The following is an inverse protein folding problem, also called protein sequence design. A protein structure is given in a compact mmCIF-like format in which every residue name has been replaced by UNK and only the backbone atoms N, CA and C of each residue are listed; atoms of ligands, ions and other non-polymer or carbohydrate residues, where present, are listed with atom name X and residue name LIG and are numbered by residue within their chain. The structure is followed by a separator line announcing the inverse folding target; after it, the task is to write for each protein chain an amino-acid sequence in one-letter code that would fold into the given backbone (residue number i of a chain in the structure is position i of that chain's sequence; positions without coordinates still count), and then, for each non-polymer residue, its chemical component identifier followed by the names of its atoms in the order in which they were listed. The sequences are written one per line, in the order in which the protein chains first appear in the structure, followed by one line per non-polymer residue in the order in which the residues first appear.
data_IF_563371446686
#
_entry.id   IF_563371446686
#
_cell.length_a   1.000
_cell.length_b   1.000
_cell.length_c   1.000
_cell.angle_alpha   90.00
_cell.angle_beta   90.00
_cell.angle_gamma   90.00
#
_symmetry.space_group_name_H-M   'P 1'
#
loop_
_entity.id
_entity.type
_entity.pdbx_description
1 polymer ?
#
# COMPACT_ATOMS: atom_id res chain seq x y z
N UNK A 1 -13.93 14.55 8.88
CA UNK A 1 -14.46 13.46 9.65
C UNK A 1 -13.31 12.03 10.46
N UNK A 2 -13.01 12.20 11.22
CA UNK A 2 -11.77 11.39 12.01
C UNK A 2 -12.59 9.87 11.79
N UNK A 3 -13.63 9.76 11.05
CA UNK A 3 -14.21 8.51 11.20
C UNK A 3 -13.77 7.54 9.98
N UNK A 4 -12.92 8.51 8.84
CA UNK A 4 -12.75 8.17 7.97
C UNK A 4 -11.49 6.86 7.49
N UNK A 5 -10.55 7.45 8.98
CA UNK A 5 -9.28 6.76 9.35
C UNK A 5 -9.39 5.47 9.74
N UNK A 6 -10.47 4.99 9.67
CA UNK A 6 -10.72 3.50 10.68
C UNK A 6 -10.89 2.55 9.69
N UNK A 7 -11.00 2.58 8.37
CA UNK A 7 -10.61 1.90 7.20
C UNK A 7 -9.58 0.76 7.28
N UNK A 8 -9.91 -0.63 7.39
CA UNK A 8 -8.84 -1.32 6.97
C UNK A 8 -8.11 -1.40 6.19
N UNK A 9 -7.06 -1.67 5.96
CA UNK A 9 -5.95 -1.34 4.62
C UNK A 9 -6.63 -2.25 3.75
N UNK A 10 -6.91 -3.37 3.97
CA UNK A 10 -7.25 -4.83 2.82
C UNK A 10 -8.75 -4.04 2.35
N UNK A 11 -9.24 -3.34 2.78
CA UNK A 11 -10.44 -2.89 2.01
C UNK A 11 -10.11 -1.99 1.49
N UNK A 12 -9.33 -0.98 1.98
CA UNK A 12 -8.91 0.35 0.75
C UNK A 12 -8.20 -0.28 -0.29
N UNK A 13 -7.22 -1.12 -0.01
CA UNK A 13 -6.58 -1.58 -1.59
C UNK A 13 -7.66 -2.33 -2.38
N UNK A 14 -8.54 -3.18 -1.69
CA UNK A 14 -9.28 -3.63 -2.75
C UNK A 14 -10.12 -2.64 -3.60
N UNK A 15 -10.69 -2.02 -2.60
CA UNK A 15 -11.10 -0.71 -3.32
C UNK A 15 -10.23 -0.19 -4.89
N UNK A 16 -9.18 0.03 -4.25
CA UNK A 16 -8.41 0.63 -5.65
C UNK A 16 -8.53 -0.50 -6.45
N UNK A 17 -8.16 -1.73 -6.34
CA UNK A 17 -7.97 -2.57 -7.64
C UNK A 17 -9.04 -2.84 -8.26
N UNK A 18 -10.30 -2.65 -7.60
CA UNK A 18 -11.58 -3.16 -8.02
C UNK A 18 -12.28 -1.87 -9.16
N UNK A 19 -12.49 -1.05 -8.14
CA UNK A 19 -12.97 0.43 -8.79
C UNK A 19 -12.38 1.70 -9.46
N UNK A 20 -13.18 1.13 -11.22
CA UNK A 20 -12.13 1.49 -12.14
C UNK A 20 -12.39 3.30 -11.96
N UNK A 21 -13.39 3.91 -11.03
CA UNK A 21 -12.87 5.51 -11.15
C UNK A 21 -12.13 5.97 -10.04
N UNK A 22 -12.14 4.85 -8.97
CA UNK A 22 -11.20 5.47 -7.59
C UNK A 22 -9.59 4.96 -8.66
N UNK A 23 -9.54 3.97 -9.10
CA UNK A 23 -8.10 3.47 -9.34
C UNK A 23 -7.23 4.27 -10.86
N UNK A 24 -8.15 5.23 -11.19
CA UNK A 24 -7.69 5.95 -11.81
C UNK A 24 -6.55 7.11 -11.72
N UNK A 25 -6.16 6.83 -10.23
CA UNK A 25 -5.29 7.90 -9.68
C UNK A 25 -4.05 7.20 -10.17
N UNK A 26 -3.34 8.19 -9.67
CA UNK A 26 -1.90 7.42 -8.72
C UNK A 26 -1.51 7.42 -7.49
N UNK A 27 -1.35 5.96 -7.55
CA UNK A 27 -1.65 5.31 -5.71
C UNK A 27 -0.27 5.25 -5.44
N UNK A 28 0.08 5.52 -4.19
CA UNK A 28 1.63 5.01 -3.56
C UNK A 28 0.94 4.70 -2.44
N UNK A 29 1.66 3.66 -2.05
CA UNK A 29 1.70 3.30 -0.40
C UNK A 29 3.41 3.05 0.10
N UNK A 30 3.52 3.37 1.49
CA UNK A 30 4.13 3.78 2.52
C UNK A 30 4.24 2.82 3.61
N UNK A 31 5.32 2.28 3.13
CA UNK A 31 5.53 1.37 3.95
C UNK A 31 6.82 1.02 5.37
N UNK A 32 6.90 0.56 6.49
CA UNK A 32 7.62 0.65 7.23
C UNK A 32 8.82 -1.03 7.31
N UNK A 33 9.93 -0.19 6.66
CA UNK A 33 11.36 -1.12 5.96
C UNK A 33 11.96 -1.14 7.32
N UNK A 34 11.95 -2.69 7.69
CA UNK A 34 12.36 -2.65 9.28
C UNK A 34 13.98 -2.55 9.01
N UNK A 35 14.73 -3.08 7.79
CA UNK A 35 15.91 -2.86 7.60
C UNK A 35 16.42 -1.24 7.53
N UNK A 36 15.73 -0.54 6.69
CA UNK A 36 16.17 0.78 6.31
C UNK A 36 15.84 2.03 7.80
N UNK A 37 15.04 1.39 8.47
CA UNK A 37 13.96 1.83 9.51
C UNK A 37 13.41 3.30 9.14
N UNK A 38 12.98 3.49 8.29
CA UNK A 38 12.24 4.27 8.11
C UNK A 38 11.19 3.76 6.77
N UNK A 39 10.34 4.81 6.61
CA UNK A 39 9.30 5.00 5.74
C UNK A 39 9.53 4.82 4.36
N UNK A 40 9.13 3.85 3.61
CA UNK A 40 9.75 4.07 2.31
C UNK A 40 8.07 3.93 0.92
N UNK A 41 8.26 4.79 0.29
CA UNK A 41 7.47 4.72 -0.36
C UNK A 41 7.29 4.28 -1.87
N UNK A 42 6.39 3.38 -2.45
CA UNK A 42 6.57 2.72 -3.58
C UNK A 42 5.15 3.08 -4.25
N UNK A 43 5.27 3.10 -5.59
CA UNK A 43 4.02 3.42 -6.52
C UNK A 43 3.34 2.06 -7.00
N UNK A 44 2.07 1.95 -6.35
CA UNK A 44 1.38 0.79 -6.50
C UNK A 44 1.12 0.25 -7.82
N UNK A 45 1.73 0.85 -8.67
CA UNK A 45 1.45 -0.22 -9.91
C UNK A 45 2.88 -1.12 -10.24
N UNK A 46 4.27 -0.91 -9.21
CA UNK A 46 4.92 -1.76 -9.19
C UNK A 46 4.69 -2.87 -8.27
N UNK A 47 3.55 -2.89 -7.32
CA UNK A 47 3.46 -4.08 -6.29
C UNK A 47 2.70 -4.98 -7.21
N UNK A 48 2.62 -6.38 -6.40
CA UNK A 48 2.09 -7.22 -7.14
C UNK A 48 1.45 -7.91 -5.85
N UNK A 49 -0.11 -8.24 -6.48
CA UNK A 49 -0.71 -9.04 -5.29
C UNK A 49 -1.30 -10.52 -5.50
N UNK A 50 -0.59 -11.37 -4.62
CA UNK A 50 -1.11 -12.95 -4.84
C UNK A 50 -2.48 -13.09 -4.71
N UNK A 51 -3.06 -13.98 -5.73
CA UNK A 51 -4.75 -14.34 -5.70
C UNK A 51 -4.61 -15.15 -4.74
N UNK A 52 -5.70 -14.65 -3.88
CA UNK A 52 -5.83 -15.62 -2.82
C UNK A 52 -4.90 -15.04 -1.35
N UNK A 53 -3.88 -13.77 -1.57
CA UNK A 53 -3.18 -13.81 -0.53
C UNK A 53 -3.85 -12.38 -0.21
N UNK A 54 -4.47 -12.21 0.79
CA UNK A 54 -4.74 -11.00 1.47
C UNK A 54 -3.61 -10.33 2.95
N UNK A 55 -2.92 -11.04 3.16
CA UNK A 55 -2.53 -10.58 4.28
C UNK A 55 -0.58 -9.86 3.80
N UNK A 56 -0.47 -9.80 2.29
CA UNK A 56 0.78 -9.71 2.42
C UNK A 56 1.03 -8.91 0.53
N UNK A 57 1.75 -8.04 0.22
CA UNK A 57 2.21 -7.87 -1.35
C UNK A 57 3.47 -8.06 -1.41
N UNK A 58 4.10 -8.60 -2.73
CA UNK A 58 5.42 -8.79 -3.46
C UNK A 58 5.67 -7.44 -4.39
N UNK A 59 7.07 -7.33 -3.84
CA UNK A 59 7.78 -6.06 -4.95
C UNK A 59 9.10 -6.30 -5.32
N UNK A 60 9.39 -5.94 -6.40
CA UNK A 60 11.08 -6.58 -6.80
C UNK A 60 11.93 -4.87 -6.25
N UNK A 61 12.79 -5.29 -5.63
CA UNK A 61 14.32 -4.32 -5.33
C UNK A 61 14.88 -3.67 -6.44
N UNK A 62 15.75 -2.87 -6.52
CA UNK A 62 16.80 -2.30 -7.57
C UNK A 62 17.64 -3.46 -8.19
N UNK A 63 17.65 -4.71 -7.25
CA UNK A 63 18.71 -5.69 -7.24
C UNK A 63 18.02 -6.86 -8.02
N UNK A 64 16.36 -6.37 -8.51
CA UNK A 64 15.57 -7.65 -9.41
C UNK A 64 15.55 -8.34 -7.94
N UNK A 65 15.34 -8.86 -6.65
CA UNK A 65 15.08 -9.92 -5.84
C UNK A 65 13.54 -9.58 -5.65
N UNK A 66 12.43 -10.37 -5.29
CA UNK A 66 11.28 -10.23 -4.95
C UNK A 66 11.29 -10.05 -3.40
N UNK A 67 10.41 -9.42 -2.95
CA UNK A 67 10.21 -9.06 -1.57
C UNK A 67 8.89 -9.31 -1.00
N UNK A 68 8.27 -9.99 -0.01
CA UNK A 68 6.98 -10.09 0.06
C UNK A 68 6.89 -9.35 1.49
N UNK A 69 5.84 -7.97 1.30
CA UNK A 69 5.36 -7.22 2.78
C UNK A 69 4.50 -7.59 3.34
N UNK A 70 4.36 -7.61 4.39
CA UNK A 70 3.09 -7.57 4.97
C UNK A 70 2.55 -6.55 5.26
N UNK A 71 1.04 -6.61 5.02
CA UNK A 71 0.41 -5.82 4.68
C UNK A 71 0.00 -4.93 6.11
N UNK A 72 0.39 -5.32 7.23
CA UNK A 72 0.57 -4.70 8.44
C UNK A 72 1.55 -3.66 8.72
N UNK A 73 2.66 -3.57 7.85
CA UNK A 73 3.50 -2.50 7.53
C UNK A 73 3.19 -1.39 6.63
N UNK A 74 2.29 -1.12 6.17
CA UNK A 74 1.44 -0.13 5.47
C UNK A 74 1.27 1.15 6.18
N UNK A 75 1.80 1.98 6.68
CA UNK A 75 1.42 3.34 7.05
C UNK A 75 0.46 3.94 6.62
N UNK A 76 0.84 4.22 4.94
CA UNK A 76 0.29 5.81 4.54
C UNK A 76 0.09 5.03 3.05
N UNK A 77 -0.84 5.83 2.44
CA UNK A 77 -1.51 5.64 1.48
C UNK A 77 -1.97 6.97 0.44
N UNK A 78 -1.39 7.18 -0.28
CA UNK A 78 -1.12 8.66 -1.26
C UNK A 78 -2.10 7.94 -2.88
N UNK A 79 -2.84 9.21 -2.98
CA UNK A 79 -3.90 9.17 -4.08
C UNK A 79 -3.19 11.31 -4.82
N UNK A 80 -2.78 10.37 -5.41
CA UNK A 80 -1.96 11.85 -6.60
C UNK A 80 -1.25 12.74 -5.69
N UNK A 81 -0.48 11.55 -4.76
CA UNK A 81 0.55 12.64 -3.68
C UNK A 81 -0.03 13.57 -2.97
N UNK A 82 -1.42 12.86 -2.52
CA UNK A 82 -2.11 13.66 -1.03
C UNK A 82 -2.13 12.17 -0.38
N UNK A 83 -1.75 12.48 0.90
CA UNK A 83 -2.60 11.13 1.42
C UNK A 83 -3.50 11.24 2.18
N UNK A 84 -4.23 9.74 1.87
CA UNK A 84 -5.76 9.77 2.10
C UNK A 84 -6.18 8.54 3.08
N UNK A 85 -5.01 7.73 3.74
CA UNK A 85 -4.79 7.05 4.39
C UNK A 85 -3.54 6.93 5.78
N UNK A 86 -3.86 6.33 6.63
CA UNK A 86 -2.65 6.68 7.19
C UNK A 86 -2.63 5.65 8.65
N UNK A 87 -2.50 5.09 9.54
CA UNK A 87 -2.03 4.79 11.07
C UNK A 87 -0.87 4.83 11.64
N UNK A 88 -0.93 4.98 12.99
CA UNK A 88 0.18 5.07 13.87
C UNK A 88 0.61 3.58 14.33
N UNK A 89 0.52 2.75 13.61
CA UNK A 89 0.95 1.29 14.06
C UNK A 89 0.06 0.97 15.38
#
# INVERSE_FOLDING_TARGET
MAACSMMPIHELLNRIRWDKAFSQADFEIGYYDRVEEHIIRVPMREIFFEPGDHFAFDLYDHEGELHSIPLHRVKQVFRNGELIWHREH
#
